data_IF_025521557038
#
_entry.id   IF_025521557038
#
_cell.length_a   1.000
_cell.length_b   1.000
_cell.length_c   1.000
_cell.angle_alpha   90.00
_cell.angle_beta   90.00
_cell.angle_gamma   90.00
#
_symmetry.space_group_name_H-M   'P 1'
#
loop_
_entity.id
_entity.type
_entity.pdbx_description
1 polymer ?
#
# COMPACT_ATOMS: atom_id res chain seq x y z
N UNK A 1 0.17 6.02 14.70
CA UNK A 1 -0.88 6.38 13.03
C UNK A 1 -2.70 6.36 13.80
N UNK A 2 -2.72 5.32 14.12
CA UNK A 2 -4.30 4.54 14.51
C UNK A 2 -5.09 6.08 15.87
N UNK A 3 -4.28 6.41 16.51
CA UNK A 3 -5.06 6.98 17.52
C UNK A 3 -5.12 8.71 16.63
N UNK A 4 -4.26 8.70 15.88
CA UNK A 4 -4.52 9.86 14.95
C UNK A 4 -5.79 9.97 14.00
N UNK A 5 -5.82 8.52 13.47
CA UNK A 5 -7.28 8.12 12.83
C UNK A 5 -8.09 8.31 13.52
N UNK A 6 -7.99 7.99 14.62
CA UNK A 6 -9.40 7.89 15.29
C UNK A 6 -10.08 9.39 15.58
N UNK A 7 -8.89 10.79 15.80
CA UNK A 7 -9.34 11.76 15.73
C UNK A 7 -9.76 12.35 14.34
N UNK A 8 -9.79 11.44 13.24
CA UNK A 8 -10.39 11.99 11.56
C UNK A 8 -9.06 12.52 10.99
N UNK A 9 -8.02 12.12 11.49
CA UNK A 9 -6.86 12.38 10.51
C UNK A 9 -6.28 11.20 9.10
N UNK A 10 -5.64 11.96 8.32
CA UNK A 10 -5.67 10.13 7.48
C UNK A 10 -3.74 10.59 7.41
N UNK A 11 -3.18 9.48 8.59
CA UNK A 11 -2.29 9.56 8.56
C UNK A 11 -1.29 8.41 7.55
N UNK A 12 -0.35 8.67 6.74
CA UNK A 12 0.55 8.14 6.20
C UNK A 12 1.83 7.89 7.24
N UNK A 13 2.20 6.36 7.26
CA UNK A 13 3.55 5.68 8.17
C UNK A 13 3.88 5.35 6.60
N UNK A 14 5.44 5.54 6.53
CA UNK A 14 5.88 4.92 5.61
C UNK A 14 7.22 4.18 6.56
N UNK A 15 7.93 3.02 5.60
CA UNK A 15 9.07 2.78 5.92
C UNK A 15 9.59 1.85 4.91
N UNK A 16 10.81 0.70 5.20
CA UNK A 16 10.97 -0.27 4.29
C UNK A 16 9.91 -1.31 4.32
N UNK A 17 9.24 -1.91 3.57
CA UNK A 17 8.00 -2.99 3.42
C UNK A 17 9.05 -4.03 4.68
N UNK A 18 9.71 -4.28 4.65
CA UNK A 18 10.24 -5.14 5.73
C UNK A 18 9.98 -4.99 7.08
N UNK A 19 9.82 -3.83 7.77
CA UNK A 19 9.31 -3.15 8.69
C UNK A 19 7.90 -2.66 8.85
N UNK A 20 7.34 -2.15 7.92
CA UNK A 20 6.29 -1.74 7.16
C UNK A 20 5.45 -2.45 6.35
N UNK A 21 4.31 -3.30 6.13
CA UNK A 21 4.09 -3.86 7.08
C UNK A 21 4.56 -5.07 8.03
N UNK A 22 5.54 -5.54 7.79
CA UNK A 22 6.81 -6.96 8.04
C UNK A 22 6.76 -6.98 9.35
N UNK A 23 7.67 -5.99 10.34
CA UNK A 23 7.70 -5.89 11.82
C UNK A 23 6.16 -5.54 12.39
N UNK A 24 5.25 -4.39 11.69
CA UNK A 24 4.07 -4.14 12.77
C UNK A 24 2.91 -4.40 12.29
N UNK A 25 3.19 -5.92 11.60
CA UNK A 25 1.66 -6.49 10.95
C UNK A 25 0.94 -6.76 12.02
N UNK A 26 1.19 -7.24 13.36
CA UNK A 26 0.44 -7.56 14.24
C UNK A 26 -0.73 -5.89 14.35
N UNK A 27 0.29 -4.87 14.30
CA UNK A 27 -0.44 -3.82 15.25
C UNK A 27 -1.36 -2.97 13.98
N UNK A 28 -0.79 -3.32 12.83
CA UNK A 28 -1.49 -2.60 11.55
C UNK A 28 -3.17 -4.06 12.06
N UNK A 29 -3.17 -5.05 11.85
CA UNK A 29 -4.44 -6.08 12.11
C UNK A 29 -5.10 -5.61 13.02
N UNK A 30 -4.64 -5.12 14.26
CA UNK A 30 -5.17 -5.10 15.67
C UNK A 30 -6.35 -3.52 15.89
N UNK A 31 -4.85 -2.71 15.41
CA UNK A 31 -5.21 -1.31 15.92
C UNK A 31 -5.92 -0.63 14.83
N UNK A 32 -5.61 -1.04 13.46
CA UNK A 32 -5.85 -0.29 12.15
C UNK A 32 -7.15 -0.58 11.39
N UNK A 33 -6.69 -2.05 11.15
CA UNK A 33 -7.71 -2.72 10.17
C UNK A 33 -8.48 -2.94 11.17
N UNK A 34 -9.02 -3.95 12.11
CA UNK A 34 -9.84 -4.20 12.98
C UNK A 34 -10.94 -3.19 13.22
N UNK A 35 -10.30 -2.05 13.70
CA UNK A 35 -11.21 -0.47 14.38
C UNK A 35 -11.56 0.02 13.07
N UNK A 36 -11.33 -0.29 11.60
CA UNK A 36 -11.90 0.10 10.77
C UNK A 36 -11.19 1.81 10.49
N UNK A 37 -10.06 1.50 10.89
CA UNK A 37 -8.94 3.28 11.02
C UNK A 37 -8.38 3.78 9.67
N UNK A 38 -8.88 4.64 8.78
CA UNK A 38 -8.38 5.00 7.53
C UNK A 38 -6.73 5.29 7.48
N UNK A 39 -5.65 4.39 7.68
CA UNK A 39 -4.25 4.67 7.75
C UNK A 39 -3.73 3.98 6.37
N UNK A 40 -2.72 4.78 5.76
CA UNK A 40 -1.92 4.58 4.48
C UNK A 40 -0.66 4.37 5.20
N UNK A 41 -0.06 3.08 4.45
CA UNK A 41 0.75 2.11 4.65
C UNK A 41 1.45 2.26 3.38
N UNK A 42 2.82 2.91 3.38
CA UNK A 42 3.68 3.16 2.61
C UNK A 42 4.69 2.29 2.41
N UNK A 43 5.08 1.03 1.95
CA UNK A 43 6.40 0.14 2.25
C UNK A 43 6.91 0.05 1.11
N UNK A 44 7.77 0.85 1.35
CA UNK A 44 9.44 1.17 0.49
C UNK A 44 9.93 -0.19 0.12
N UNK A 45 10.98 -0.23 -0.79
CA UNK A 45 12.04 -0.83 -0.99
C UNK A 45 11.64 -2.38 -0.71
N UNK A 46 10.34 -2.76 -1.44
CA UNK A 46 9.89 -3.97 -1.51
C UNK A 46 10.17 -4.93 -2.64
N UNK A 47 10.23 -6.29 -2.31
CA UNK A 47 10.91 -7.01 -3.28
C UNK A 47 12.27 -7.29 -3.18
N UNK A 48 12.58 -7.70 -4.00
CA UNK A 48 14.36 -8.43 -4.58
C UNK A 48 15.71 -7.41 -4.39
N UNK A 49 14.25 -6.07 -5.01
CA UNK A 49 15.82 -5.00 -5.45
C UNK A 49 16.16 -4.07 -4.61
N UNK A 50 16.11 -4.71 -3.38
CA UNK A 50 16.62 -3.82 -1.94
C UNK A 50 17.91 -2.86 -2.41
N UNK A 51 18.64 -4.14 -2.81
CA UNK A 51 20.07 -3.99 -3.30
C UNK A 51 20.89 -3.64 -1.73
N UNK A 52 21.79 -3.07 -1.69
CA UNK A 52 23.27 -3.03 -0.63
C UNK A 52 22.81 -3.90 0.91
N UNK A 53 21.47 -3.43 1.39
CA UNK A 53 21.00 -3.89 2.27
C UNK A 53 20.98 -5.30 2.39
N UNK A 54 21.21 -6.05 1.26
CA UNK A 54 20.64 -7.53 1.22
C UNK A 54 19.66 -8.42 1.69
N UNK A 55 19.99 -9.49 1.93
CA UNK A 55 18.39 -10.33 2.06
C UNK A 55 17.97 -10.04 3.33
N UNK A 56 18.16 -9.46 4.35
CA UNK A 56 17.38 -9.38 5.84
C UNK A 56 16.76 -7.86 5.69
N UNK A 57 16.66 -7.23 4.37
CA UNK A 57 15.76 -6.32 4.09
C UNK A 57 15.30 -6.52 2.28
N UNK A 58 14.83 -7.36 2.24
CA UNK A 58 14.35 -7.62 1.01
C UNK A 58 12.64 -8.64 1.37
N UNK A 59 11.68 -7.66 1.36
CA UNK A 59 10.25 -7.86 1.50
C UNK A 59 9.77 -8.74 0.32
N UNK A 60 9.55 -10.10 0.69
CA UNK A 60 8.90 -10.86 -0.50
C UNK A 60 7.67 -11.22 -0.27
N UNK A 61 7.58 -11.14 0.64
CA UNK A 61 5.82 -11.54 1.56
C UNK A 61 4.74 -10.18 1.78
N UNK A 62 5.55 -9.09 1.50
CA UNK A 62 4.33 -7.89 1.53
C UNK A 62 2.95 -7.99 1.51
N UNK A 63 2.63 -8.48 0.23
CA UNK A 63 1.25 -8.38 -0.12
C UNK A 63 0.67 -9.63 0.27
N UNK A 64 1.36 -10.91 0.59
CA UNK A 64 0.67 -11.79 1.51
C UNK A 64 0.28 -11.28 2.41
N UNK A 65 1.08 -10.61 3.21
CA UNK A 65 1.18 -10.11 4.66
C UNK A 65 -0.13 -9.27 4.87
N UNK A 66 -0.20 -8.21 4.00
CA UNK A 66 -1.09 -7.35 3.77
C UNK A 66 -2.77 -7.70 3.22
N UNK A 67 -2.68 -8.90 1.96
CA UNK A 67 -4.02 -9.37 1.75
C UNK A 67 -4.60 -9.93 2.39
N UNK A 68 -3.81 -11.44 3.38
CA UNK A 68 -4.79 -11.82 4.38
C UNK A 68 -5.37 -10.76 5.46
N UNK A 69 -5.63 -9.60 5.80
CA UNK A 69 -5.72 -8.93 6.40
C UNK A 69 -7.16 -8.37 6.01
N UNK A 70 -8.51 -8.69 6.47
CA UNK A 70 -9.85 -8.13 6.41
C UNK A 70 -9.69 -6.46 6.40
N UNK A 71 -10.43 -5.87 5.48
CA UNK A 71 -10.22 -4.40 5.35
C UNK A 71 -9.00 -3.82 4.88
N UNK A 72 -8.12 -4.34 4.16
CA UNK A 72 -6.83 -3.94 3.86
C UNK A 72 -7.11 -3.89 2.35
N UNK A 73 -7.19 -2.78 1.54
CA UNK A 73 -6.74 -2.13 0.77
C UNK A 73 -5.52 -2.72 0.01
N UNK A 74 -4.93 -2.62 -0.68
CA UNK A 74 -3.48 -3.24 -1.23
C UNK A 74 -3.08 -2.46 -3.17
N UNK A 75 -1.89 -1.69 -2.99
CA UNK A 75 -2.22 -1.09 -4.16
C UNK A 75 -0.64 -1.58 -4.64
N UNK A 76 -0.28 -1.98 -5.73
CA UNK A 76 1.03 -2.37 -5.95
C UNK A 76 0.92 -1.27 -7.59
N UNK A 77 1.50 -0.19 -7.66
CA UNK A 77 1.57 0.60 -9.00
C UNK A 77 2.47 0.01 -9.54
N UNK A 78 2.78 0.22 -10.78
CA UNK A 78 4.00 0.00 -11.88
C UNK A 78 4.87 0.72 -12.19
N UNK A 79 4.43 1.69 -12.28
CA UNK A 79 5.35 3.45 -11.93
C UNK A 79 4.95 4.32 -11.29
N UNK A 80 5.31 5.68 -11.75
CA UNK A 80 5.58 6.65 -10.92
C UNK A 80 4.29 7.47 -11.03
N UNK A 81 3.56 7.38 -12.35
CA UNK A 81 2.67 8.01 -12.29
C UNK A 81 1.19 7.60 -11.81
N UNK A 82 1.29 6.14 -12.27
CA UNK A 82 0.27 5.10 -11.38
C UNK A 82 0.55 5.21 -9.56
N UNK A 83 1.83 5.30 -9.13
CA UNK A 83 2.12 4.85 -8.00
C UNK A 83 1.41 7.17 -7.20
N UNK A 84 1.40 7.77 -8.04
CA UNK A 84 0.95 9.13 -7.70
C UNK A 84 -0.46 9.30 -7.44
N UNK A 85 -0.99 8.43 -8.70
CA UNK A 85 -2.77 8.22 -9.20
C UNK A 85 -3.38 7.48 -7.41
N UNK A 86 -2.32 6.73 -7.36
CA UNK A 86 -3.33 5.49 -5.79
C UNK A 86 -2.86 6.10 -4.83
N UNK A 87 -1.60 6.79 -4.62
CA UNK A 87 -1.63 7.53 -2.94
C UNK A 87 -2.57 9.02 -3.47
N UNK A 88 -3.15 9.57 -4.67
CA UNK A 88 -4.05 10.92 -4.24
C UNK A 88 -5.75 9.94 -4.15
N UNK A 89 -5.35 8.68 -4.65
CA UNK A 89 -6.76 8.13 -4.31
C UNK A 89 -7.23 7.89 -2.74
N UNK A 90 -5.86 6.92 -2.44
CA UNK A 90 -5.93 6.30 -1.15
C UNK A 90 -6.10 7.65 -0.05
N UNK A 91 -6.18 8.98 -0.51
CA UNK A 91 -6.23 10.33 0.22
C UNK A 91 -7.58 10.99 0.44
N UNK A 92 -8.34 9.99 -0.50
CA UNK A 92 -9.71 10.75 -0.79
C UNK A 92 -11.07 10.03 0.33
N UNK A 93 -12.21 10.22 0.00
CA UNK A 93 -13.34 9.43 0.64
C UNK A 93 -13.70 8.36 -0.42
N UNK A 94 -13.13 8.07 -1.45
CA UNK A 94 -12.93 6.61 -2.43
C UNK A 94 -12.41 6.06 -1.89
N UNK A 95 -11.43 5.55 -0.77
CA UNK A 95 -10.92 4.98 -0.13
C UNK A 95 -11.37 4.68 0.76
N UNK A 96 -12.11 4.10 1.75
CA UNK A 96 -12.88 4.63 2.99
C UNK A 96 -11.64 3.43 4.46
N UNK A 97 -11.19 2.54 3.80
CA UNK A 97 -10.45 1.33 4.26
C UNK A 97 -9.12 1.69 4.51
N UNK A 98 -8.47 1.20 5.66
CA UNK A 98 -7.14 1.06 5.51
C UNK A 98 -6.03 0.90 4.02
N UNK A 99 -5.09 1.32 4.07
CA UNK A 99 -4.48 1.11 2.45
C UNK A 99 -3.40 0.79 2.53
N UNK A 100 -2.66 -0.27 2.18
CA UNK A 100 -1.20 -0.43 1.79
C UNK A 100 -0.66 0.15 0.09
N UNK A 101 0.36 0.87 0.06
CA UNK A 101 0.90 0.87 -0.73
C UNK A 101 2.64 0.15 -1.01
N UNK A 102 2.48 -0.42 -1.81
CA UNK A 102 4.11 -1.02 -2.35
C UNK A 102 4.51 -0.13 -3.22
N UNK A 103 6.10 -0.12 -2.88
CA UNK A 103 6.64 0.67 -3.86
C UNK A 103 7.94 -0.03 -3.66
N UNK A 104 9.07 -0.37 -4.89
CA UNK A 104 10.36 -0.43 -5.07
C UNK A 104 11.01 0.56 -4.56
N UNK A 105 12.07 -0.07 -4.53
CA UNK A 105 13.77 1.18 -4.31
C UNK A 105 14.08 1.46 -5.99
N UNK A 106 14.11 0.52 -6.75
CA UNK A 106 14.43 0.91 -7.91
C UNK A 106 13.40 1.58 -8.91
N UNK A 107 14.37 2.84 -9.62
CA UNK A 107 13.10 3.17 -11.03
C UNK A 107 12.60 2.60 -11.58
N UNK A 108 11.46 2.40 -11.89
CA UNK A 108 10.91 1.81 -13.21
C UNK A 108 10.82 2.62 -14.36
N UNK A 109 10.79 2.40 -15.85
CA UNK A 109 9.99 2.69 -16.87
C UNK A 109 9.01 3.38 -16.19
N UNK A 110 8.71 4.85 -16.76
CA UNK A 110 7.61 4.79 -16.94
C UNK A 110 6.47 4.70 -18.38
N UNK A 111 5.62 4.13 -17.76
CA UNK A 111 5.11 3.33 -19.04
C UNK A 111 3.54 3.45 -18.83
N UNK A 112 2.96 4.00 -17.96
CA UNK A 112 1.46 4.71 -18.02
C UNK A 112 1.63 6.35 -18.63
N UNK A 113 0.64 7.13 -18.60
CA UNK A 113 0.00 8.43 -18.74
C UNK A 113 -0.87 8.44 -18.28
N UNK A 114 -1.34 9.81 -18.21
CA UNK A 114 -2.46 10.57 -17.75
C UNK A 114 -3.74 10.09 -18.21
N UNK A 115 -3.71 9.83 -19.69
CA UNK A 115 -4.79 9.05 -19.91
C UNK A 115 -5.21 7.73 -19.90
N UNK A 116 -4.27 6.87 -19.33
CA UNK A 116 -4.19 5.40 -18.47
C UNK A 116 -5.14 5.23 -18.16
N UNK A 117 -6.37 4.66 -18.45
CA UNK A 117 -7.69 3.99 -17.73
C UNK A 117 -7.19 3.71 -16.49
N UNK A 118 -8.01 4.34 -15.68
CA UNK A 118 -7.41 4.34 -13.82
C UNK A 118 -8.68 3.79 -13.22
N UNK A 119 -9.35 3.21 -13.23
CA UNK A 119 -10.49 2.65 -12.44
C UNK A 119 -10.37 1.43 -11.21
N UNK A 120 -10.94 1.67 -10.22
CA UNK A 120 -10.51 0.81 -9.28
C UNK A 120 -11.71 -0.15 -9.21
N UNK A 121 -12.80 -0.16 -9.99
CA UNK A 121 -14.00 -1.13 -10.46
C UNK A 121 -13.52 -1.68 -11.11
N UNK A 122 -12.87 -1.49 -12.09
CA UNK A 122 -11.84 -2.38 -13.35
C UNK A 122 -10.76 -2.39 -13.46
N UNK A 123 -9.92 -3.76 -12.10
CA UNK A 123 -8.59 -3.53 -11.98
C UNK A 123 -7.97 -4.29 -13.28
N UNK A 124 -8.69 -4.82 -14.47
CA UNK A 124 -7.80 -5.31 -15.44
C UNK A 124 -7.16 -4.77 -16.15
N UNK A 125 -6.18 -3.44 -16.03
CA UNK A 125 -5.51 -2.60 -16.64
C UNK A 125 -4.50 -2.26 -15.91
N UNK A 126 -3.15 -2.48 -15.77
CA UNK A 126 -1.74 -2.09 -15.11
C UNK A 126 -2.05 -1.98 -13.47
N UNK A 127 -2.57 -1.65 -12.88
CA UNK A 127 -2.16 -2.25 -11.44
C UNK A 127 -3.14 -3.21 -10.92
N UNK A 128 -2.18 -3.70 -9.74
CA UNK A 128 -2.69 -4.76 -9.02
C UNK A 128 -3.24 -4.49 -7.78
N UNK A 129 -4.77 -4.46 -7.60
CA UNK A 129 -5.84 -3.91 -6.70
C UNK A 129 -6.37 -5.43 -6.09
N UNK A 130 -6.12 -5.26 -4.80
CA UNK A 130 -7.05 -6.23 -3.77
C UNK A 130 -7.72 -5.40 -2.97
N UNK A 131 -9.50 -5.31 -3.61
CA UNK A 131 -10.43 -4.87 -2.32
C UNK A 131 -10.37 -6.25 -1.57
N UNK A 132 -11.04 -5.34 0.22
CA UNK A 132 -11.16 -6.36 0.61
C UNK A 132 -12.84 -7.17 0.25
N UNK A 133 -12.59 -8.05 0.54
CA UNK A 133 -14.15 -9.41 0.11
C UNK A 133 -15.42 -8.29 0.89
N UNK A 134 -16.28 -8.76 0.52
CA UNK A 134 -17.79 -8.08 1.23
C UNK A 134 -17.78 -9.14 2.08
#
# INVERSE_FOLDING_TARGET
ASGMAAMGKIPVITSYAMFSPGRNWEQIRTTICYNDQKVIVAGSHAGVSVGPDGGSHQAVEDIALTRVIPNMTVFSPCDAIEARRVTELALTDAIKTPAYIRLAREKTPVITTEETPFDIANPSKATLYFLPAD
#
